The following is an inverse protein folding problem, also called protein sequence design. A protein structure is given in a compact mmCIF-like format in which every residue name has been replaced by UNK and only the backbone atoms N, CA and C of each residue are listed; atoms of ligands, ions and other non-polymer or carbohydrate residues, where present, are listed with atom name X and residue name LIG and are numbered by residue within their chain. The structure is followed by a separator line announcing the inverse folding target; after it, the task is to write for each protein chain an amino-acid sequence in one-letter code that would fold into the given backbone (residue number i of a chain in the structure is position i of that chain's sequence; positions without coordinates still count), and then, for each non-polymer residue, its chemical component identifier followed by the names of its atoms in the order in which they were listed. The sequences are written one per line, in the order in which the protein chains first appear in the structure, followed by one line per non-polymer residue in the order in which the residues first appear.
data_IF_138265395577
#
_entry.id   IF_138265395577
#
_cell.length_a   1.000
_cell.length_b   1.000
_cell.length_c   1.000
_cell.angle_alpha   90.00
_cell.angle_beta   90.00
_cell.angle_gamma   90.00
#
_symmetry.space_group_name_H-M   'P 1'
#
loop_
_entity.id
_entity.type
_entity.pdbx_description
1 polymer ?
#
# COMPACT_ATOMS: atom_id res chain seq x y z
N UNK A 1 56.06 -65.72 -30.00
CA UNK A 1 54.66 -65.15 -29.22
C UNK A 1 54.75 -63.86 -28.70
N UNK A 2 54.49 -63.16 -28.58
CA UNK A 2 54.47 -62.04 -28.21
C UNK A 2 53.05 -61.60 -27.28
N UNK A 3 53.14 -61.87 -25.47
CA UNK A 3 51.69 -61.28 -25.22
C UNK A 3 52.05 -59.73 -24.97
N UNK A 4 51.36 -58.88 -24.80
CA UNK A 4 51.25 -57.57 -24.81
C UNK A 4 49.92 -57.88 -23.42
N UNK A 5 50.75 -56.76 -22.44
CA UNK A 5 50.57 -56.24 -21.31
C UNK A 5 49.94 -54.91 -21.50
N UNK A 6 48.35 -54.91 -21.27
CA UNK A 6 47.69 -53.47 -21.64
C UNK A 6 47.83 -52.50 -20.11
N UNK A 7 48.02 -51.99 -19.95
CA UNK A 7 48.23 -50.93 -18.24
C UNK A 7 46.96 -50.38 -18.89
N UNK A 8 45.77 -50.18 -17.91
CA UNK A 8 44.57 -49.03 -17.64
C UNK A 8 44.99 -48.55 -17.02
N UNK A 9 45.36 -47.16 -17.04
CA UNK A 9 45.54 -45.93 -16.34
C UNK A 9 43.94 -45.25 -16.18
N UNK A 10 43.47 -45.28 -15.11
CA UNK A 10 42.53 -45.14 -14.09
C UNK A 10 42.39 -43.50 -13.48
N UNK A 11 42.58 -42.79 -14.19
CA UNK A 11 42.55 -41.34 -13.99
C UNK A 11 41.40 -40.98 -12.88
N UNK A 12 41.31 -40.90 -11.79
CA UNK A 12 40.38 -40.50 -10.54
C UNK A 12 40.34 -39.26 -10.53
N UNK A 13 39.53 -38.22 -11.24
CA UNK A 13 39.20 -37.08 -11.62
C UNK A 13 38.47 -37.05 -9.95
N UNK A 14 39.06 -35.95 -9.06
CA UNK A 14 38.66 -35.91 -7.92
C UNK A 14 37.73 -34.53 -8.44
N UNK A 15 36.55 -35.04 -8.49
CA UNK A 15 35.70 -33.47 -8.93
C UNK A 15 34.97 -33.05 -7.24
N UNK A 16 36.04 -31.83 -6.96
CA UNK A 16 35.72 -31.28 -6.05
C UNK A 16 34.36 -30.32 -6.17
N UNK A 17 33.73 -31.01 -5.82
CA UNK A 17 32.26 -30.39 -5.59
C UNK A 17 32.13 -29.24 -4.74
N UNK A 18 33.01 -28.16 -4.85
CA UNK A 18 32.45 -27.08 -4.05
C UNK A 18 31.32 -26.66 -4.22
N UNK A 19 30.37 -27.22 -3.46
CA UNK A 19 28.61 -26.72 -3.21
C UNK A 19 29.08 -25.34 -2.91
N UNK A 20 28.83 -24.35 -3.05
CA UNK A 20 28.60 -22.87 -2.76
C UNK A 20 27.98 -22.86 -1.47
N UNK A 21 28.58 -23.11 -0.46
CA UNK A 21 27.82 -22.44 0.77
C UNK A 21 27.16 -21.11 0.60
N UNK A 22 25.50 -21.78 0.27
CA UNK A 22 24.85 -20.39 0.27
C UNK A 22 24.35 -19.91 1.54
N UNK A 23 25.36 -18.88 1.33
CA UNK A 23 25.40 -18.16 2.67
C UNK A 23 23.92 -17.08 2.88
N UNK A 24 23.08 -17.92 4.12
CA UNK A 24 22.52 -17.57 4.48
C UNK A 24 22.15 -16.12 5.13
N UNK A 25 21.78 -14.92 4.16
CA UNK A 25 21.93 -13.30 4.73
C UNK A 25 21.52 -13.51 6.23
N UNK A 26 22.16 -12.76 6.87
CA UNK A 26 22.15 -12.86 8.25
C UNK A 26 22.37 -11.17 8.79
N UNK A 27 21.35 -10.55 9.70
CA UNK A 27 21.39 -9.35 9.96
C UNK A 27 21.17 -9.29 11.96
N UNK A 28 21.87 -8.57 12.51
CA UNK A 28 21.59 -8.32 14.29
C UNK A 28 21.26 -7.13 14.40
N UNK A 29 19.93 -7.13 14.78
CA UNK A 29 19.52 -5.53 15.39
C UNK A 29 19.54 -5.71 17.10
N UNK A 30 20.67 -4.70 17.73
CA UNK A 30 20.64 -4.85 18.68
C UNK A 30 21.01 -6.21 19.44
N UNK A 31 21.27 -7.15 18.63
CA UNK A 31 21.73 -8.45 19.41
C UNK A 31 20.44 -9.89 18.67
N UNK A 32 19.11 -9.46 18.51
CA UNK A 32 18.41 -9.91 18.08
C UNK A 32 19.09 -10.48 16.47
N UNK A 33 18.68 -11.82 15.85
CA UNK A 33 19.82 -12.27 14.80
C UNK A 33 18.13 -12.77 14.04
N UNK A 34 18.58 -11.86 12.60
CA UNK A 34 17.61 -12.23 11.66
C UNK A 34 18.25 -12.91 10.54
N UNK A 35 17.11 -13.81 10.12
CA UNK A 35 17.70 -14.78 9.12
C UNK A 35 17.05 -14.47 7.85
N UNK A 36 17.56 -14.13 6.54
CA UNK A 36 16.90 -13.53 5.49
C UNK A 36 16.92 -14.14 4.79
N UNK A 37 16.89 -14.42 3.35
CA UNK A 37 16.64 -15.64 1.99
C UNK A 37 17.39 -14.82 1.02
N UNK A 38 18.05 -15.12 -0.06
CA UNK A 38 18.55 -15.08 -1.06
C UNK A 38 17.29 -15.27 -2.40
N UNK A 39 17.57 -14.18 -3.22
CA UNK A 39 16.60 -14.35 -4.85
C UNK A 39 17.81 -14.75 -6.03
N UNK A 40 16.65 -14.96 -6.70
CA UNK A 40 17.80 -15.87 -8.18
C UNK A 40 18.80 -15.21 -7.87
N UNK A 41 20.35 -15.91 -8.78
CA UNK A 41 21.23 -15.46 -8.66
C UNK A 41 22.22 -15.07 -7.87
N UNK A 42 21.42 -14.92 -6.34
CA UNK A 42 21.93 -14.17 -4.98
C UNK A 42 22.79 -12.43 -5.85
N UNK A 43 22.03 -12.11 -6.20
CA UNK A 43 22.02 -10.87 -6.41
C UNK A 43 20.81 -9.77 -5.27
N UNK A 44 19.99 -10.11 -4.79
CA UNK A 44 19.38 -9.49 -3.91
C UNK A 44 19.30 -10.47 -2.37
N UNK A 45 19.35 -9.87 -1.56
CA UNK A 45 19.19 -10.07 -0.25
C UNK A 45 17.69 -9.56 0.29
N UNK A 46 16.84 -10.69 1.24
CA UNK A 46 15.37 -10.42 1.01
C UNK A 46 15.47 -10.79 2.76
N UNK A 47 14.62 -10.01 3.53
CA UNK A 47 14.17 -10.08 4.57
C UNK A 47 12.70 -9.93 4.81
N UNK A 48 11.51 -11.36 4.93
CA UNK A 48 10.50 -11.37 4.69
C UNK A 48 9.40 -10.96 6.05
N UNK A 49 8.95 -10.55 6.25
CA UNK A 49 7.71 -11.14 7.26
C UNK A 49 8.96 -10.38 8.85
N UNK A 50 9.28 -8.93 8.74
CA UNK A 50 9.55 -8.68 9.93
C UNK A 50 8.55 -7.65 10.57
N UNK A 51 8.83 -8.05 11.97
CA UNK A 51 7.87 -7.66 13.05
C UNK A 51 8.06 -5.97 13.15
N UNK A 52 7.09 -5.09 13.10
CA UNK A 52 7.52 -3.82 13.41
C UNK A 52 6.93 -3.17 14.82
N UNK A 53 5.62 -4.26 14.86
CA UNK A 53 5.04 -4.36 16.26
C UNK A 53 4.22 -5.12 16.42
N UNK A 54 3.79 -5.22 18.24
CA UNK A 54 3.07 -6.59 18.04
C UNK A 54 1.82 -6.71 17.72
N UNK A 55 1.56 -8.01 17.31
CA UNK A 55 -0.18 -9.09 17.26
C UNK A 55 -1.30 -7.72 17.85
N UNK A 56 -1.84 -6.60 17.05
CA UNK A 56 -3.04 -6.58 16.62
C UNK A 56 -4.22 -7.16 17.29
N UNK A 57 -3.89 -7.90 18.18
CA UNK A 57 -5.16 -9.17 18.59
C UNK A 57 -5.85 -8.95 19.86
N UNK A 58 -6.73 -9.65 19.94
CA UNK A 58 -7.34 -9.51 21.45
C UNK A 58 -7.89 -8.43 21.81
N UNK A 59 -7.35 -8.18 23.03
CA UNK A 59 -7.00 -6.72 23.84
C UNK A 59 -6.66 -5.88 23.28
N UNK A 60 -5.49 -6.41 21.83
CA UNK A 60 -4.84 -4.94 21.05
C UNK A 60 -5.82 -4.72 20.35
N UNK A 61 -6.75 -5.47 19.47
CA UNK A 61 -7.83 -5.11 18.55
C UNK A 61 -7.94 -3.43 18.93
N UNK A 62 -8.32 -3.33 17.80
CA UNK A 62 -8.18 -1.24 17.74
C UNK A 62 -7.83 -0.77 18.92
N UNK A 63 -6.10 -0.99 19.60
CA UNK A 63 -5.76 0.07 20.04
C UNK A 63 -4.61 0.48 19.56
N UNK A 64 -3.65 1.42 19.72
CA UNK A 64 -2.77 1.89 19.15
C UNK A 64 -1.60 0.38 18.80
N UNK A 65 -0.77 0.67 17.83
CA UNK A 65 0.28 -0.32 17.79
C UNK A 65 1.68 -0.34 18.61
N UNK A 66 1.64 -1.44 19.10
CA UNK A 66 2.90 -1.57 20.43
C UNK A 66 3.96 -1.69 19.33
N UNK A 67 5.09 -0.41 19.27
CA UNK A 67 5.80 -1.22 18.46
C UNK A 67 7.45 -2.40 19.35
N UNK A 68 7.25 -2.96 18.37
CA UNK A 68 8.11 -4.28 18.30
C UNK A 68 9.62 -4.20 18.82
N UNK A 69 10.20 -4.68 19.94
CA UNK A 69 11.58 -4.38 20.84
C UNK A 69 12.31 -5.46 20.26
N UNK A 70 13.85 -5.50 19.85
CA UNK A 70 14.96 -6.20 19.74
C UNK A 70 15.13 -7.03 20.95
N UNK A 71 15.22 -8.62 21.05
CA UNK A 71 15.53 -9.16 22.33
C UNK A 71 16.67 -10.11 21.92
N UNK A 72 17.89 -9.80 22.22
CA UNK A 72 19.01 -11.08 21.97
C UNK A 72 19.24 -12.14 22.22
N UNK A 73 18.45 -13.39 22.42
CA UNK A 73 17.81 -14.18 22.52
C UNK A 73 16.97 -14.52 21.97
N UNK A 74 16.65 -14.00 21.22
CA UNK A 74 15.81 -13.98 19.86
C UNK A 74 16.10 -14.35 18.67
N UNK A 75 15.66 -15.33 17.52
CA UNK A 75 16.04 -15.37 15.89
C UNK A 75 14.53 -15.33 15.81
N UNK A 76 14.58 -14.46 14.15
CA UNK A 76 13.83 -14.13 13.50
C UNK A 76 14.13 -15.26 11.83
N UNK A 77 13.59 -15.99 11.81
CA UNK A 77 13.36 -16.80 10.42
C UNK A 77 12.59 -15.39 9.63
N UNK A 78 13.14 -14.80 8.47
CA UNK A 78 12.74 -13.31 7.41
C UNK A 78 12.71 -14.23 6.67
N UNK A 79 12.36 -15.28 5.87
CA UNK A 79 12.20 -16.01 4.79
C UNK A 79 10.84 -16.09 4.20
N UNK A 80 10.15 -15.28 4.32
CA UNK A 80 8.63 -15.38 3.96
C UNK A 80 7.65 -14.87 4.25
N UNK A 81 7.15 -14.46 3.31
CA UNK A 81 5.63 -13.56 3.89
C UNK A 81 5.34 -13.60 4.85
N UNK A 82 4.22 -12.94 5.40
CA UNK A 82 3.38 -13.09 6.83
C UNK A 82 1.85 -12.78 6.50
N UNK A 83 1.20 -13.17 6.99
CA UNK A 83 -0.49 -12.67 6.41
C UNK A 83 -0.57 -11.42 6.37
N UNK A 84 -1.25 -11.13 5.50
CA UNK A 84 -1.80 -10.19 5.07
C UNK A 84 -2.79 -9.37 5.60
N UNK A 85 -3.33 -8.27 5.96
CA UNK A 85 -4.45 -7.67 7.15
C UNK A 85 -5.45 -7.97 6.45
N UNK A 86 -6.51 -8.54 7.95
CA UNK A 86 -7.98 -9.14 8.19
C UNK A 86 -8.81 -8.06 7.20
N UNK A 87 -9.14 -8.62 5.90
CA UNK A 87 -9.89 -8.59 4.85
C UNK A 87 -10.92 -9.29 4.18
N UNK A 88 -11.56 -9.33 3.61
CA UNK A 88 -12.54 -10.13 2.83
C UNK A 88 -12.14 -10.83 1.52
N UNK A 89 -12.97 -11.68 0.67
CA UNK A 89 -12.03 -11.62 -0.55
C UNK A 89 -12.24 -11.08 -2.09
N UNK A 90 -12.68 -9.37 -1.82
CA UNK A 90 -12.91 -8.54 -2.54
C UNK A 90 -11.74 -8.47 -3.75
N UNK A 91 -11.31 -8.36 -3.26
CA UNK A 91 -9.75 -7.43 -4.12
C UNK A 91 -9.17 -9.14 -4.65
N UNK A 92 -8.70 -10.16 -3.93
CA UNK A 92 -8.48 -11.45 -4.70
C UNK A 92 -10.01 -12.26 -5.51
N UNK A 93 -10.97 -11.66 -5.58
CA UNK A 93 -11.95 -11.87 -6.69
C UNK A 93 -11.85 -11.15 -7.61
N UNK A 94 -11.43 -9.97 -7.59
CA UNK A 94 -11.07 -9.10 -8.64
C UNK A 94 -9.92 -9.25 -9.42
N UNK A 95 -8.86 -9.38 -8.98
CA UNK A 95 -7.67 -10.11 -9.34
C UNK A 95 -7.86 -11.15 -10.53
N UNK A 96 -8.28 -12.30 -9.64
CA UNK A 96 -9.18 -13.33 -10.82
C UNK A 96 -9.73 -13.15 -11.33
N UNK A 97 -10.69 -12.34 -11.65
CA UNK A 97 -11.56 -11.88 -12.73
C UNK A 97 -10.38 -10.88 -13.81
N UNK A 98 -9.63 -10.15 -13.39
CA UNK A 98 -8.50 -9.36 -14.28
C UNK A 98 -7.64 -10.29 -14.56
N UNK A 99 -7.35 -11.62 -14.01
CA UNK A 99 -6.52 -12.37 -14.79
C UNK A 99 -7.19 -13.13 -16.39
N UNK A 100 -8.06 -13.84 -15.96
CA UNK A 100 -9.37 -14.15 -16.64
C UNK A 100 -9.63 -13.52 -17.40
N UNK A 101 -10.06 -11.84 -17.68
CA UNK A 101 -10.18 -11.27 -18.88
C UNK A 101 -9.06 -10.57 -19.58
N UNK A 102 -7.81 -10.81 -18.65
CA UNK A 102 -6.80 -10.91 -19.68
C UNK A 102 -6.08 -12.06 -20.04
N UNK A 103 -6.66 -13.41 -20.01
CA UNK A 103 -6.67 -14.50 -20.75
C UNK A 103 -5.75 -15.65 -20.11
N UNK A 104 -5.42 -14.79 -19.02
CA UNK A 104 -4.59 -15.90 -17.83
C UNK A 104 -5.51 -16.94 -16.95
N UNK A 105 -4.69 -17.94 -16.57
CA UNK A 105 -5.57 -18.66 -15.47
C UNK A 105 -5.47 -18.06 -14.04
N UNK A 106 -6.61 -18.38 -13.36
CA UNK A 106 -6.78 -17.26 -12.09
C UNK A 106 -6.00 -18.42 -11.18
N UNK A 107 -5.79 -19.95 -11.22
CA UNK A 107 -5.64 -20.65 -10.32
C UNK A 107 -4.01 -20.80 -9.72
N UNK A 108 -3.65 -19.90 -10.43
CA UNK A 108 -2.16 -19.32 -10.72
C UNK A 108 -1.83 -18.63 -9.82
N UNK A 109 -2.69 -17.95 -9.70
CA UNK A 109 -2.45 -16.64 -8.39
C UNK A 109 -2.72 -17.11 -7.11
N UNK A 110 -1.47 -16.85 -6.07
CA UNK A 110 -1.39 -17.12 -4.88
C UNK A 110 -1.91 -16.31 -4.08
N UNK A 111 -3.19 -16.94 -2.85
CA UNK A 111 -4.13 -15.76 -2.32
C UNK A 111 -3.37 -16.25 -1.06
N UNK A 112 -2.87 -14.79 -0.61
CA UNK A 112 -2.50 -14.73 0.50
C UNK A 112 -3.43 -15.10 1.84
N UNK A 113 -2.75 -15.57 3.08
CA UNK A 113 -3.78 -15.83 4.63
C UNK A 113 -3.72 -14.39 4.73
N UNK A 114 -5.21 -14.00 5.30
CA UNK A 114 -5.44 -12.84 6.14
C UNK A 114 -5.51 -13.08 7.49
N UNK A 115 -5.30 -12.33 8.39
CA UNK A 115 -5.20 -11.75 9.89
C UNK A 115 -5.44 -10.88 10.13
N UNK A 116 -5.70 -10.65 11.87
CA UNK A 116 -5.37 -9.50 12.19
C UNK A 116 -3.50 -9.41 12.88
N UNK A 117 -3.42 -10.99 12.96
CA UNK A 117 -1.88 -10.81 13.20
C UNK A 117 -0.95 -10.39 12.17
N UNK A 118 -0.68 -9.25 11.62
CA UNK A 118 -0.55 -8.61 10.12
C UNK A 118 0.62 -7.41 10.00
N UNK A 119 1.42 -6.65 10.87
CA UNK A 119 1.96 -5.80 11.03
C UNK A 119 3.59 -6.49 11.19
N UNK A 120 4.03 -7.12 9.78
CA UNK A 120 5.15 -7.36 9.03
C UNK A 120 5.88 -6.90 8.01
N UNK A 121 6.60 -6.05 7.99
CA UNK A 121 7.04 -5.36 7.15
C UNK A 121 8.10 -6.37 6.18
N UNK A 122 8.32 -5.90 4.82
CA UNK A 122 9.25 -7.06 3.77
C UNK A 122 10.61 -5.90 3.23
N UNK A 123 11.33 -6.17 2.96
CA UNK A 123 12.62 -5.78 2.87
C UNK A 123 14.09 -6.81 1.83
N UNK A 124 13.77 -5.75 1.14
CA UNK A 124 14.88 -6.31 -0.42
C UNK A 124 15.90 -5.66 -0.25
N UNK A 125 17.16 -5.73 -0.26
CA UNK A 125 18.73 -5.12 -0.84
C UNK A 125 19.42 -5.71 -1.71
N UNK A 126 20.61 -4.76 -1.88
CA UNK A 126 20.99 -5.42 -3.08
C UNK A 126 21.97 -6.20 -2.23
N UNK A 127 22.56 -7.37 -2.73
CA UNK A 127 23.70 -7.95 -1.84
C UNK A 127 24.88 -7.47 -1.47
N UNK A 128 25.21 -8.00 -0.75
CA UNK A 128 26.38 -7.07 -0.26
C UNK A 128 27.02 -5.96 0.58
N UNK A 129 27.31 -5.10 1.57
CA UNK A 129 27.38 -4.46 2.39
C UNK A 129 27.51 -3.32 1.61
N UNK A 130 26.67 -2.41 1.10
CA UNK A 130 27.04 -1.11 0.77
C UNK A 130 26.15 -0.45 1.76
N UNK A 131 26.79 0.70 2.48
CA UNK A 131 25.97 1.59 3.81
C UNK A 131 25.18 2.95 2.38
N UNK A 132 24.29 3.17 3.11
CA UNK A 132 23.84 4.57 2.79
C UNK A 132 23.38 4.37 1.57
N UNK A 133 22.11 3.26 1.26
CA UNK A 133 21.62 3.31 0.38
C UNK A 133 20.41 3.78 0.46
N UNK A 134 19.97 4.39 -0.51
CA UNK A 134 18.59 5.78 -0.57
C UNK A 134 17.50 4.04 0.04
N UNK A 135 16.64 4.65 0.55
CA UNK A 135 15.35 3.72 0.78
C UNK A 135 14.20 4.30 0.18
N UNK A 136 13.46 3.19 -0.56
CA UNK A 136 11.74 3.76 -0.71
C UNK A 136 11.09 2.37 0.27
N UNK A 137 10.54 2.99 0.59
CA UNK A 137 9.05 2.70 1.46
C UNK A 137 7.77 2.49 0.50
N UNK A 138 7.32 1.05 0.31
CA UNK A 138 5.73 1.08 -0.62
C UNK A 138 5.00 1.06 0.55
N UNK A 139 3.79 1.90 0.02
CA UNK A 139 2.60 1.79 0.69
C UNK A 139 1.04 1.29 -0.19
N UNK A 140 0.44 -0.17 -0.02
CA UNK A 140 -0.07 -0.24 -0.84
C UNK A 140 -1.33 0.39 -1.11
N UNK A 141 -2.13 0.28 -1.95
CA UNK A 141 -3.84 0.47 -2.18
C UNK A 141 -4.69 -0.45 -1.76
N UNK A 142 -6.04 -0.24 -2.42
CA UNK A 142 -7.57 -0.99 -2.27
C UNK A 142 -8.18 -0.65 -1.57
N UNK A 143 -8.14 1.11 -1.66
CA UNK A 143 -9.12 1.32 -1.27
C UNK A 143 -8.81 1.46 0.23
N UNK A 144 -8.20 0.95 1.20
CA UNK A 144 -8.63 0.65 2.79
C UNK A 144 -9.22 -0.17 3.18
N UNK A 145 -9.58 -0.76 2.36
CA UNK A 145 -10.71 -2.84 2.71
C UNK A 145 -9.80 -3.01 2.14
N UNK A 146 -8.78 -3.39 1.61
CA UNK A 146 -7.94 -4.52 1.11
C UNK A 146 -6.57 -4.39 0.70
N UNK A 147 -5.51 -5.44 -0.17
CA UNK A 147 -4.71 -4.76 -0.40
C UNK A 147 -3.16 -6.10 0.54
N UNK A 148 -1.96 -6.09 -0.10
CA UNK A 148 -1.04 -6.41 0.84
C UNK A 148 0.22 -6.12 0.47
N UNK A 149 1.19 -6.10 1.28
CA UNK A 149 2.52 -5.08 0.76
C UNK A 149 3.21 -6.40 0.11
N UNK A 150 3.01 -7.33 -0.27
CA UNK A 150 3.57 -8.08 -1.52
C UNK A 150 2.92 -8.70 -2.35
N UNK A 151 2.55 -8.13 -2.79
CA UNK A 151 1.14 -8.19 -4.22
C UNK A 151 2.52 -8.12 -5.35
N UNK A 152 2.22 -9.03 -6.29
CA UNK A 152 3.03 -9.08 -7.44
C UNK A 152 3.43 -7.91 -8.14
N UNK A 153 2.97 -6.98 -8.29
CA UNK A 153 3.28 -5.60 -8.62
C UNK A 153 4.10 -5.13 -7.61
N UNK A 154 4.50 -4.97 -6.84
CA UNK A 154 5.33 -4.45 -5.52
C UNK A 154 6.48 -5.45 -5.17
N UNK A 155 6.52 -6.44 -5.75
CA UNK A 155 8.21 -7.38 -5.25
C UNK A 155 9.26 -6.32 -5.41
N UNK A 156 9.87 -6.04 -4.17
CA UNK A 156 11.36 -5.20 -4.74
C UNK A 156 12.32 -5.71 -5.51
N UNK A 157 12.62 -7.09 -5.83
CA UNK A 157 13.87 -7.12 -6.37
C UNK A 157 14.44 -6.46 -7.53
N UNK A 158 13.36 -6.17 -8.16
CA UNK A 158 13.50 -5.50 -9.42
C UNK A 158 14.24 -3.71 -8.93
N UNK A 159 13.62 -3.31 -7.86
CA UNK A 159 14.35 -2.18 -7.47
C UNK A 159 15.96 -2.31 -6.62
N UNK A 160 15.73 -3.52 -5.80
CA UNK A 160 17.13 -3.54 -4.95
C UNK A 160 18.43 -3.75 -5.71
N UNK A 161 17.91 -4.47 -7.04
CA UNK A 161 19.28 -4.32 -8.09
C UNK A 161 19.34 -3.21 -8.92
N UNK A 162 18.67 -2.34 -8.76
CA UNK A 162 18.89 -0.65 -9.39
C UNK A 162 19.78 -0.13 -8.43
N UNK A 163 20.19 -0.78 -6.90
CA UNK A 163 20.98 0.21 -5.93
C UNK A 163 20.05 0.31 -4.46
N UNK A 164 18.87 0.30 -4.45
CA UNK A 164 18.12 0.77 -3.47
C UNK A 164 17.66 -0.33 -2.35
N UNK A 165 17.24 0.30 -1.27
CA UNK A 165 16.31 -0.63 -0.38
C UNK A 165 14.81 -0.49 -0.87
N UNK A 166 14.11 -1.40 -1.00
CA UNK A 166 12.67 -1.35 -0.91
C UNK A 166 12.58 -2.12 0.11
N UNK A 167 11.46 -1.22 0.96
CA UNK A 167 10.75 -2.00 1.80
C UNK A 167 9.09 -1.51 1.70
N UNK A 168 8.26 -2.48 1.80
CA UNK A 168 6.44 -2.52 2.04
C UNK A 168 6.22 -2.64 3.27
N UNK A 169 5.55 -2.25 3.67
CA UNK A 169 4.90 -1.96 4.67
C UNK A 169 3.30 -2.04 4.78
N UNK A 170 2.67 -3.06 5.50
CA UNK A 170 1.10 -3.37 6.12
C UNK A 170 0.78 -2.60 6.93
N UNK A 171 -0.95 -1.70 6.92
CA UNK A 171 -1.59 -1.12 7.81
C UNK A 171 -2.81 -2.32 7.94
N UNK A 172 -3.64 -2.19 8.97
CA UNK A 172 -4.81 -2.27 8.98
C UNK A 172 -5.64 -1.90 8.39
N UNK A 173 -6.98 -2.85 7.89
CA UNK A 173 -7.79 -2.27 6.71
C UNK A 173 -9.08 -2.24 7.46
N UNK A 174 -9.92 -1.72 6.45
CA UNK A 174 -11.57 -1.71 6.88
C UNK A 174 -11.79 -1.14 8.27
N UNK A 175 -12.72 -1.77 9.16
CA UNK A 175 -13.09 -1.75 10.16
C UNK A 175 -12.38 -1.83 11.61
N UNK A 176 -11.07 -2.55 11.08
CA UNK A 176 -9.97 -2.74 11.70
C UNK A 176 -8.71 -1.73 12.02
N UNK A 177 -8.73 -0.76 11.25
CA UNK A 177 -7.69 -0.11 10.36
C UNK A 177 -8.84 1.74 10.66
N UNK A 178 -9.96 1.90 11.00
CA UNK A 178 -10.75 3.15 10.39
C UNK A 178 -11.55 2.96 11.57
N UNK A 179 -12.23 2.61 12.40
CA UNK A 179 -13.24 2.63 13.44
C UNK A 179 -13.60 3.80 14.62
N UNK A 180 -14.31 4.20 14.03
CA UNK A 180 -14.49 5.80 15.30
C UNK A 180 -15.56 5.46 16.12
N UNK A 181 -15.60 4.28 16.85
CA UNK A 181 -16.24 3.32 17.98
C UNK A 181 -16.47 5.04 18.99
N UNK A 182 -17.37 5.33 20.01
CA UNK A 182 -16.86 6.37 20.77
C UNK A 182 -15.88 6.01 21.96
N UNK A 183 -16.15 4.49 21.88
CA UNK A 183 -15.12 4.25 23.50
C UNK A 183 -13.81 4.17 22.46
N UNK A 184 -13.43 4.21 21.22
CA UNK A 184 -12.15 3.84 20.63
C UNK A 184 -11.42 5.66 20.57
N UNK A 185 -10.51 5.54 21.08
CA UNK A 185 -9.59 7.16 21.58
C UNK A 185 -8.99 7.34 20.29
N UNK A 186 -8.29 6.84 19.66
CA UNK A 186 -7.70 7.03 18.04
C UNK A 186 -8.43 6.20 16.80
N UNK A 187 -9.24 6.95 16.28
CA UNK A 187 -10.04 5.79 14.89
C UNK A 187 -9.10 5.86 13.67
N UNK A 188 -7.82 6.61 13.71
CA UNK A 188 -6.83 6.61 12.85
C UNK A 188 -5.79 5.49 12.76
N UNK A 189 -6.59 3.98 13.18
CA UNK A 189 -4.71 3.23 13.54
C UNK A 189 -4.39 2.66 12.19
N UNK A 190 -5.10 2.78 11.22
CA UNK A 190 -3.67 2.51 9.80
C UNK A 190 -2.68 3.44 10.10
N UNK A 191 -2.95 5.05 9.64
CA UNK A 191 -2.27 5.69 10.33
C UNK A 191 -1.23 5.39 11.09
N UNK A 192 -1.80 5.33 12.06
CA UNK A 192 -0.13 4.74 13.45
C UNK A 192 0.31 3.75 13.00
N UNK A 193 0.13 2.53 12.17
CA UNK A 193 0.69 1.96 11.75
C UNK A 193 1.52 2.00 10.81
N UNK A 194 1.44 3.06 9.52
CA UNK A 194 2.15 3.26 9.12
C UNK A 194 3.72 4.20 9.25
N UNK A 195 2.86 5.53 10.70
CA UNK A 195 3.73 6.01 11.41
C UNK A 195 5.02 5.00 12.00
N UNK A 196 4.71 3.88 12.65
CA UNK A 196 5.31 3.20 13.42
C UNK A 196 6.34 2.21 12.53
N UNK A 197 5.85 1.97 11.40
CA UNK A 197 6.66 1.35 10.70
C UNK A 197 7.91 2.44 10.20
N UNK A 198 7.42 3.61 9.89
CA UNK A 198 8.39 4.57 9.27
C UNK A 198 9.21 4.79 10.18
N UNK A 199 8.82 4.72 11.99
CA UNK A 199 9.76 4.92 12.94
C UNK A 199 10.82 3.25 13.28
N UNK A 200 10.34 2.76 12.63
CA UNK A 200 11.13 0.90 12.65
C UNK A 200 12.17 1.84 11.39
N UNK A 201 11.86 2.09 10.40
CA UNK A 201 12.68 2.27 9.30
C UNK A 201 13.83 3.07 9.81
N UNK A 202 13.33 4.32 10.29
CA UNK A 202 13.78 5.30 10.97
C UNK A 202 15.39 4.54 12.35
N UNK A 203 14.80 3.69 12.67
CA UNK A 203 15.88 3.45 13.72
C UNK A 203 16.40 2.06 13.54
N UNK A 204 15.92 1.41 12.68
CA UNK A 204 17.07 -0.07 12.07
C UNK A 204 17.59 -0.48 10.55
N UNK A 205 17.03 1.16 9.63
CA UNK A 205 17.27 0.55 8.34
C UNK A 205 18.82 1.09 8.08
N UNK A 206 19.36 1.32 9.25
CA UNK A 206 21.04 1.34 8.98
C UNK A 206 22.04 -0.30 8.75
N UNK A 207 21.25 -0.77 10.14
CA UNK A 207 21.77 -2.25 10.04
C UNK A 207 21.53 -3.23 8.61
N UNK A 208 20.31 -2.84 7.48
CA UNK A 208 20.73 -3.28 6.23
C UNK A 208 21.63 -2.50 5.28
N UNK A 209 21.88 -1.48 5.60
CA UNK A 209 22.90 -0.43 4.66
C UNK A 209 22.37 0.60 4.37
N UNK A 210 21.04 1.03 4.61
CA UNK A 210 19.95 2.27 4.44
C UNK A 210 20.19 3.07 5.16
N UNK A 211 19.90 4.98 4.14
CA UNK A 211 20.21 5.47 4.64
C UNK A 211 18.85 6.25 5.34
N UNK A 212 19.05 6.47 6.76
CA UNK A 212 17.57 6.98 7.14
C UNK A 212 16.65 8.42 6.94
N UNK A 213 18.04 9.13 6.14
CA UNK A 213 18.23 10.62 6.15
C UNK A 213 17.65 10.61 4.14
N UNK A 214 17.85 9.72 3.85
CA UNK A 214 17.12 9.32 2.33
C UNK A 214 15.92 8.24 2.12
N UNK A 215 14.64 8.39 2.71
CA UNK A 215 13.66 8.26 2.62
C UNK A 215 12.76 8.27 1.79
N UNK A 216 12.29 7.47 0.75
CA UNK A 216 11.63 8.02 -0.18
C UNK A 216 10.13 7.12 0.04
N UNK A 217 8.32 7.57 -0.28
CA UNK A 217 7.49 7.09 0.38
C UNK A 217 7.03 7.12 -1.07
N UNK A 218 6.37 5.61 -1.71
CA UNK A 218 5.70 5.39 -2.74
C UNK A 218 4.27 5.14 -2.69
N UNK A 219 3.40 5.45 -2.90
CA UNK A 219 2.09 4.61 -3.00
C UNK A 219 1.03 4.96 -4.54
N UNK A 220 0.48 3.72 -4.43
CA UNK A 220 -0.95 4.03 -5.37
C UNK A 220 -2.33 4.21 -4.79
N UNK A 221 -3.11 4.57 -5.03
CA UNK A 221 -4.63 4.87 -4.75
C UNK A 221 -4.32 4.97 -3.60
N UNK A 222 -5.28 4.18 -2.25
CA UNK A 222 -5.71 4.23 -1.07
C UNK A 222 -4.61 4.62 -0.81
N UNK A 223 -3.28 3.57 -0.91
CA UNK A 223 -1.66 4.14 -0.08
C UNK A 223 -1.15 5.78 -0.45
N UNK A 224 -1.37 6.09 -1.95
CA UNK A 224 -0.74 7.53 -2.06
C UNK A 224 -2.04 8.23 -1.30
N UNK A 225 -2.83 8.05 -0.75
CA UNK A 225 -4.10 8.64 -0.35
C UNK A 225 -3.38 8.73 1.13
N UNK A 226 -2.53 7.64 1.92
CA UNK A 226 -1.91 7.31 3.39
C UNK A 226 -0.82 8.26 3.07
N UNK A 227 -0.14 8.65 1.80
CA UNK A 227 0.70 9.56 2.04
C UNK A 227 0.38 10.93 2.23
N UNK A 228 -0.55 11.58 1.19
CA UNK A 228 -1.10 12.79 1.64
C UNK A 228 -1.22 13.00 3.00
N UNK A 229 -1.94 11.95 3.86
CA UNK A 229 -2.17 12.03 5.27
C UNK A 229 -0.57 12.02 6.04
N UNK A 230 0.09 11.23 5.91
CA UNK A 230 1.52 11.20 6.38
C UNK A 230 2.16 12.70 6.26
N UNK A 231 2.13 13.21 4.85
CA UNK A 231 2.13 15.06 4.49
C UNK A 231 1.97 15.47 5.71
N UNK A 232 0.57 15.42 6.05
CA UNK A 232 0.13 16.57 7.09
C UNK A 232 0.01 15.89 8.49
N UNK A 233 0.50 15.30 8.53
CA UNK A 233 0.39 14.79 10.38
C UNK A 233 1.77 15.16 11.02
N UNK A 234 1.69 15.88 11.94
CA UNK A 234 2.40 16.21 13.24
C UNK A 234 3.36 14.95 13.32
N UNK A 235 2.99 13.91 13.47
CA UNK A 235 3.69 12.27 13.98
C UNK A 235 4.23 12.01 12.94
N UNK A 236 3.93 12.18 11.90
CA UNK A 236 5.16 11.90 10.85
C UNK A 236 6.21 12.40 10.13
N UNK A 237 6.36 13.87 11.04
CA UNK A 237 7.25 14.77 10.93
C UNK A 237 9.06 13.61 11.27
N UNK A 238 9.73 14.32 9.69
CA UNK A 238 11.12 13.84 9.95
C UNK A 238 11.30 12.67 9.56
N UNK A 239 10.01 11.97 9.63
CA UNK A 239 10.42 10.44 9.27
C UNK A 239 10.56 10.05 7.56
N UNK A 240 10.12 10.77 6.72
CA UNK A 240 10.80 10.63 5.37
C UNK A 240 10.83 11.89 4.82
N UNK A 241 11.89 12.12 3.57
CA UNK A 241 11.99 13.45 2.66
C UNK A 241 11.53 13.44 1.53
N UNK A 242 11.06 12.17 0.52
CA UNK A 242 10.65 12.50 -0.92
C UNK A 242 9.32 11.27 -0.70
N UNK A 243 8.04 11.95 -1.76
CA UNK A 243 7.35 11.08 -2.05
C UNK A 243 6.74 10.87 -3.80
N UNK A 244 6.17 10.03 -3.24
CA UNK A 244 5.71 9.50 -4.60
C UNK A 244 3.95 9.06 -4.63
N UNK A 245 3.03 9.71 -5.42
CA UNK A 245 2.06 10.25 -4.66
C UNK A 245 1.29 9.81 -6.48
N UNK A 246 0.87 8.43 -6.34
CA UNK A 246 0.09 8.08 -7.60
C UNK A 246 -1.51 7.51 -7.62
N UNK A 247 -1.87 8.37 -8.00
CA UNK A 247 -3.15 7.82 -8.00
C UNK A 247 -4.05 8.27 -6.82
N UNK A 248 -3.66 8.87 -6.40
CA UNK A 248 -4.43 8.94 -4.33
C UNK A 248 -5.39 10.50 -4.30
N UNK A 249 -5.49 10.75 -5.43
CA UNK A 249 -6.39 12.42 -5.07
C UNK A 249 -7.81 12.29 -4.41
N UNK A 250 -8.44 10.88 -4.18
CA UNK A 250 -9.48 10.70 -4.16
C UNK A 250 -9.48 10.87 -2.82
N UNK A 251 -8.66 10.87 -1.52
CA UNK A 251 -8.67 10.99 -0.57
C UNK A 251 -8.83 12.50 -0.37
N UNK A 252 -8.82 13.35 -1.31
CA UNK A 252 -9.12 14.91 -1.19
C UNK A 252 -11.03 15.05 -1.36
N UNK A 253 -11.53 14.19 -2.46
CA UNK A 253 -12.77 14.43 -2.83
C UNK A 253 -13.49 13.74 -2.18
N UNK A 254 -13.53 12.85 -1.30
CA UNK A 254 -14.80 12.07 -0.05
C UNK A 254 -14.00 12.60 1.23
N UNK A 255 -14.39 13.58 1.25
CA UNK A 255 -13.93 14.06 3.40
C UNK A 255 -14.79 13.34 3.85
N UNK A 256 -14.42 12.54 5.09
CA UNK A 256 -14.79 11.53 6.19
C UNK A 256 -15.67 13.03 7.41
N UNK A 257 -16.20 13.18 6.89
CA UNK A 257 -17.42 13.93 8.52
C UNK A 257 -16.88 12.96 9.54
N UNK A 258 -16.20 13.24 10.45
CA UNK A 258 -16.53 12.96 11.82
C UNK A 258 -17.82 11.97 12.40
N UNK A 259 -18.59 13.06 11.97
CA UNK A 259 -20.35 12.57 12.35
C UNK A 259 -20.40 11.71 11.54
N UNK A 260 -20.36 11.90 9.99
CA UNK A 260 -21.03 10.41 9.33
C UNK A 260 -20.35 9.14 9.98
N UNK A 261 -18.83 9.13 9.91
CA UNK A 261 -18.31 8.00 10.39
C UNK A 261 -18.71 7.31 11.65
N UNK A 262 -18.54 8.31 12.58
CA UNK A 262 -19.54 8.13 14.27
C UNK A 262 -20.52 7.46 14.00
N UNK A 263 -21.72 7.60 13.16
CA UNK A 263 -23.20 7.32 12.79
C UNK A 263 -22.79 5.55 12.20
N UNK A 264 -22.26 5.82 11.21
CA UNK A 264 -21.57 4.24 10.43
C UNK A 264 -21.10 3.32 11.64
N UNK A 265 -19.99 3.92 12.48
CA UNK A 265 -19.53 2.71 13.45
C UNK A 265 -20.32 2.70 14.34
N UNK A 266 -21.40 3.65 14.88
CA UNK A 266 -23.21 2.88 15.98
C UNK A 266 -23.89 2.37 14.91
N UNK A 267 -23.90 1.79 13.55
CA UNK A 267 -24.64 0.99 13.24
C UNK A 267 -23.98 -0.08 13.16
N UNK A 268 -22.43 -0.11 12.63
CA UNK A 268 -22.08 -1.56 12.75
C UNK A 268 -21.92 -1.82 14.38
N UNK A 269 -21.40 -1.52 15.52
CA UNK A 269 -21.41 -1.59 16.73
C UNK A 269 -22.95 -2.49 17.26
N UNK A 270 -24.38 -1.78 17.07
CA UNK A 270 -25.48 -2.09 17.30
C UNK A 270 -26.06 -2.96 16.50
N UNK A 271 -25.49 -3.35 15.41
CA UNK A 271 -25.63 -4.85 14.70
C UNK A 271 -25.29 -6.34 15.68
N UNK A 272 -24.25 -6.00 16.63
CA UNK A 272 -23.73 -7.32 17.17
C UNK A 272 -24.93 -6.87 18.61
N UNK A 273 -25.47 -8.00 19.32
CA UNK A 273 -26.24 -8.08 20.96
C UNK A 273 -25.79 -7.24 22.05
N UNK A 274 -24.50 -6.96 22.12
CA UNK A 274 -23.69 -6.07 22.90
C UNK A 274 -22.91 -4.87 22.13
N UNK A 275 -22.81 -4.04 21.80
CA UNK A 275 -22.06 -3.23 21.33
C UNK A 275 -20.86 -2.32 21.70
N UNK A 276 -20.70 -2.79 23.28
CA UNK A 276 -19.54 -2.37 23.64
C UNK A 276 -18.26 -3.08 22.96
N UNK A 277 -17.01 -2.24 22.97
CA UNK A 277 -15.85 -2.44 22.37
C UNK A 277 -15.83 -3.21 23.25
N UNK A 278 -15.82 -3.09 24.32
CA UNK A 278 -15.14 -4.89 25.42
C UNK A 278 -15.51 -6.00 24.63
N UNK A 279 -17.06 -6.48 24.39
CA UNK A 279 -17.32 -7.61 23.46
C UNK A 279 -17.34 -7.49 22.51
N UNK A 280 -17.07 -6.56 21.64
CA UNK A 280 -16.56 -5.90 19.97
C UNK A 280 -15.16 -7.11 19.92
N UNK A 281 -14.40 -7.04 21.02
CA UNK A 281 -13.17 -7.47 20.77
C UNK A 281 -12.98 -9.08 21.66
N UNK A 282 -13.76 -9.65 21.46
CA UNK A 282 -14.31 -11.02 21.48
C UNK A 282 -15.16 -11.88 20.40
N UNK A 283 -15.50 -10.90 19.27
CA UNK A 283 -16.04 -11.41 18.37
C UNK A 283 -14.76 -11.75 17.21
N UNK A 284 -15.44 -13.20 16.53
CA UNK A 284 -14.54 -14.05 15.70
C UNK A 284 -14.01 -12.72 14.66
N UNK A 285 -12.84 -12.51 14.10
CA UNK A 285 -12.39 -11.49 13.11
C UNK A 285 -13.32 -12.25 11.77
N UNK A 286 -13.55 -13.23 11.57
CA UNK A 286 -14.82 -13.56 10.17
C UNK A 286 -16.06 -12.68 10.52
N UNK A 287 -17.16 -12.64 11.72
CA UNK A 287 -17.88 -11.95 12.05
C UNK A 287 -18.24 -10.97 11.98
N UNK A 288 -16.65 -10.07 12.46
CA UNK A 288 -16.37 -8.76 12.21
C UNK A 288 -16.20 -7.89 10.90
N UNK A 289 -15.95 -9.63 9.92
CA UNK A 289 -15.93 -8.81 8.63
C UNK A 289 -16.75 -9.01 7.88
N UNK A 290 -17.49 -9.58 7.86
CA UNK A 290 -18.85 -9.91 7.21
C UNK A 290 -19.88 -9.36 7.70
N UNK A 291 -19.82 -8.49 9.29
CA UNK A 291 -21.24 -7.28 9.48
C UNK A 291 -20.62 -5.87 8.70
N UNK A 292 -19.16 -5.58 8.67
CA UNK A 292 -18.64 -4.55 8.28
C UNK A 292 -18.70 -4.41 6.96
N UNK A 293 -18.96 -5.54 6.20
CA UNK A 293 -19.39 -5.76 4.50
C UNK A 293 -20.69 -5.30 3.98
N UNK A 294 -21.45 -5.85 5.16
CA UNK A 294 -23.04 -5.01 4.97
C UNK A 294 -22.81 -3.80 5.24
N UNK A 295 -22.78 -3.20 6.44
CA UNK A 295 -22.69 -1.77 6.89
C UNK A 295 -21.67 -0.79 6.23
N UNK A 296 -20.55 -1.08 5.83
CA UNK A 296 -19.83 -0.43 4.98
C UNK A 296 -19.65 -0.74 3.07
N UNK A 297 -20.91 -1.55 3.09
CA UNK A 297 -21.01 -1.96 1.17
C UNK A 297 -21.01 -0.78 0.70
N UNK A 298 -21.17 0.50 0.50
CA UNK A 298 -21.23 1.94 -0.39
C UNK A 298 -20.49 2.67 0.48
N UNK A 299 -19.58 2.55 1.21
CA UNK A 299 -18.69 3.41 1.97
C UNK A 299 -17.15 3.36 1.76
N UNK A 300 -16.71 4.37 2.01
CA UNK A 300 -15.09 4.41 2.27
C UNK A 300 -14.69 4.10 3.16
N UNK A 301 -13.68 3.36 3.08
CA UNK A 301 -12.99 3.81 4.64
C UNK A 301 -11.96 5.10 4.40
N UNK A 302 -11.42 6.21 5.77
CA UNK A 302 -11.04 7.16 5.20
C UNK A 302 -10.36 7.98 6.32
N UNK A 303 -9.30 8.55 6.65
CA UNK A 303 -8.89 9.07 7.53
C UNK A 303 -9.86 10.14 8.16
N UNK A 304 -9.74 10.25 9.43
CA UNK A 304 -10.79 11.27 10.15
C UNK A 304 -10.11 12.51 10.69
N UNK A 305 -10.51 13.64 10.87
CA UNK A 305 -9.92 14.58 11.87
C UNK A 305 -10.33 13.96 13.23
N UNK A 306 -8.99 13.66 14.14
CA UNK A 306 -8.80 13.50 15.66
C UNK A 306 -7.83 14.45 16.29
N UNK A 307 -7.91 15.37 15.77
CA UNK A 307 -7.02 16.80 15.95
C UNK A 307 -5.72 16.20 17.07
N UNK A 308 -5.38 15.34 16.64
CA UNK A 308 -3.84 14.67 16.97
C UNK A 308 -3.31 13.57 15.72
N UNK A 309 -3.77 12.95 14.97
CA UNK A 309 -3.17 12.16 14.23
C UNK A 309 -3.32 13.01 13.30
N UNK A 310 -4.26 13.29 12.49
CA UNK A 310 -5.03 14.40 11.37
C UNK A 310 -5.49 15.22 11.96
N UNK A 311 -5.22 16.37 12.28
CA UNK A 311 -5.24 17.91 13.25
C UNK A 311 -6.81 18.48 12.58
N UNK A 312 -6.83 18.40 10.88
CA UNK A 312 -7.63 18.65 10.26
C UNK A 312 -7.94 18.15 8.57
N UNK A 313 -9.00 18.24 8.17
CA UNK A 313 -9.51 17.91 6.90
C UNK A 313 -8.17 17.89 5.84
N UNK A 314 -8.33 17.02 5.35
CA UNK A 314 -6.82 17.00 4.04
C UNK A 314 -6.44 18.03 3.27
N UNK A 315 -7.71 18.64 2.46
CA UNK A 315 -7.55 19.74 1.81
C UNK A 315 -7.17 20.65 2.60
N UNK A 316 -7.75 21.04 3.71
CA UNK A 316 -7.48 22.40 5.00
C UNK A 316 -5.75 22.35 5.53
N UNK A 317 -5.61 21.00 5.99
CA UNK A 317 -4.16 21.03 5.82
C UNK A 317 -3.34 21.35 4.78
N UNK A 318 -3.51 21.23 3.64
CA UNK A 318 -2.29 22.02 2.80
C UNK A 318 -3.01 23.01 2.30
N UNK A 319 -4.21 23.54 2.23
CA UNK A 319 -4.29 25.14 2.05
C UNK A 319 -3.53 26.04 3.50
N UNK A 320 -3.88 25.76 4.49
CA UNK A 320 -3.75 26.16 5.56
C UNK A 320 -1.55 26.08 5.56
N UNK A 321 -1.27 25.61 4.90
CA UNK A 321 0.28 25.36 5.13
C UNK A 321 0.75 24.15 6.45
N UNK A 322 -0.38 23.59 6.82
CA UNK A 322 0.02 22.55 7.63
C UNK A 322 0.41 21.20 7.32
N UNK A 323 1.11 21.30 6.64
CA UNK A 323 1.97 19.88 5.76
C UNK A 323 3.78 20.08 6.14
N UNK A 324 4.53 18.88 5.73
CA UNK A 324 5.83 19.01 6.06
C UNK A 324 6.42 19.09 4.44
N UNK A 325 7.25 20.18 4.36
CA UNK A 325 8.10 20.14 3.10
C UNK A 325 8.75 19.05 2.76
N UNK A 326 8.16 18.15 1.73
CA UNK A 326 8.75 16.90 1.07
C UNK A 326 9.43 17.59 -0.48
N UNK A 327 9.99 16.51 -1.38
CA UNK A 327 9.69 17.02 -2.59
C UNK A 327 8.65 15.44 -2.76
N UNK A 328 8.04 16.41 -3.99
CA UNK A 328 6.69 15.29 -4.43
C UNK A 328 6.69 15.22 -5.61
N UNK A 329 7.01 14.13 -6.20
CA UNK A 329 6.19 13.50 -7.64
C UNK A 329 5.03 12.81 -7.41
N UNK A 330 3.46 13.70 -8.09
CA UNK A 330 2.35 13.33 -8.36
C UNK A 330 1.70 13.44 -9.42
N UNK A 331 0.88 12.30 -9.54
CA UNK A 331 0.13 12.44 -10.59
C UNK A 331 -1.23 11.39 -10.90
N UNK A 332 -1.22 11.30 -12.49
CA UNK A 332 -2.81 10.12 -12.49
C UNK A 332 -2.50 8.96 -13.59
N UNK A 333 -3.18 8.49 -13.72
CA UNK A 333 -3.35 7.76 -15.41
C UNK A 333 -4.80 8.52 -16.46
N UNK A 334 -4.55 8.05 -17.39
CA UNK A 334 -5.51 8.52 -18.55
C UNK A 334 -7.06 8.24 -18.54
N UNK A 335 -6.87 7.17 -17.85
CA UNK A 335 -8.30 6.48 -18.34
C UNK A 335 -8.41 5.80 -16.98
N UNK A 336 -8.33 6.53 -15.02
CA UNK A 336 -8.28 5.90 -14.07
C UNK A 336 -9.69 4.86 -14.16
N UNK A 337 -11.04 5.41 -14.41
CA UNK A 337 -11.71 4.69 -14.11
C UNK A 337 -12.48 3.61 -14.75
N UNK A 338 -11.83 3.68 -15.75
CA UNK A 338 -12.52 2.71 -17.12
C UNK A 338 -12.50 1.07 -17.32
N UNK A 339 -11.35 0.10 -15.65
CA UNK A 339 -11.90 -0.99 -15.61
C UNK A 339 -12.92 -1.49 -14.29
N UNK A 340 -13.71 -0.23 -14.17
CA UNK A 340 -14.68 0.02 -12.90
C UNK A 340 -16.27 0.02 -13.85
N UNK A 341 -16.28 0.33 -14.66
CA UNK A 341 -17.82 0.50 -15.45
C UNK A 341 -18.15 -0.89 -15.48
N UNK A 342 -19.48 -1.15 -15.38
CA UNK A 342 -20.56 -2.08 -15.88
C UNK A 342 -21.43 -2.26 -17.38
N UNK A 343 -20.59 -0.31 -18.10
CA UNK A 343 -21.21 -0.35 -19.31
C UNK A 343 -22.68 0.60 -18.93
N UNK A 344 -23.18 1.00 -17.60
CA UNK A 344 -24.15 1.39 -17.22
C UNK A 344 -23.79 3.11 -16.88
N UNK A 345 -24.07 4.03 -17.44
CA UNK A 345 -23.36 5.19 -17.14
C UNK A 345 -24.40 5.98 -17.54
N UNK A 346 -25.18 7.06 -16.48
CA UNK A 346 -25.82 7.85 -16.27
C UNK A 346 -25.09 9.16 -16.03
N UNK A 347 -24.51 10.15 -17.14
CA UNK A 347 -23.74 11.31 -16.81
C UNK A 347 -24.93 12.36 -16.55
N UNK A 348 -25.72 12.70 -17.00
CA UNK A 348 -26.71 13.65 -16.61
C UNK A 348 -27.08 13.65 -15.12
N UNK A 349 -27.51 12.11 -14.55
CA UNK A 349 -27.78 12.30 -13.04
C UNK A 349 -26.31 12.34 -12.47
N UNK A 350 -25.35 11.68 -12.57
CA UNK A 350 -24.01 12.24 -12.29
C UNK A 350 -23.92 13.48 -11.86
N UNK A 351 -23.64 14.54 -12.99
CA UNK A 351 -23.36 15.82 -12.84
C UNK A 351 -24.48 16.36 -11.91
N UNK A 352 -25.60 15.89 -11.87
CA UNK A 352 -26.92 16.39 -10.84
C UNK A 352 -26.33 16.36 -9.38
N UNK A 353 -25.40 15.23 -9.38
CA UNK A 353 -24.93 14.88 -7.86
C UNK A 353 -23.78 15.36 -7.54
N UNK A 354 -22.72 15.85 -8.68
CA UNK A 354 -21.92 16.22 -8.41
C UNK A 354 -21.32 17.53 -9.04
N UNK A 355 -22.20 18.37 -8.96
CA UNK A 355 -21.80 19.74 -9.72
C UNK A 355 -22.83 20.94 -9.68
N UNK A 356 -22.66 22.02 -9.58
CA UNK A 356 -24.20 22.87 -10.17
C UNK A 356 -24.63 22.90 -11.66
N UNK A 357 -25.57 23.93 -11.72
CA UNK A 357 -26.09 23.78 -12.89
C UNK A 357 -25.52 24.24 -13.68
N UNK A 358 -24.69 25.11 -13.23
CA UNK A 358 -24.35 26.28 -14.47
C UNK A 358 -22.68 25.90 -15.13
N UNK A 359 -22.26 24.90 -14.13
CA UNK A 359 -20.75 24.06 -14.26
C UNK A 359 -21.34 22.87 -15.31
N UNK A 360 -22.29 21.97 -14.80
CA UNK A 360 -22.94 20.60 -15.50
C UNK A 360 -23.36 21.66 -17.30
N UNK A 361 -23.78 22.37 -17.65
CA UNK A 361 -24.06 23.65 -18.41
C UNK A 361 -22.56 23.31 -19.23
N UNK A 362 -21.56 23.62 -18.61
CA UNK A 362 -19.86 23.67 -19.49
C UNK A 362 -19.42 22.44 -19.91
N UNK A 363 -19.40 21.59 -18.65
CA UNK A 363 -19.20 20.00 -18.81
C UNK A 363 -19.61 19.37 -20.03
N UNK A 364 -20.40 19.85 -19.84
CA UNK A 364 -21.42 18.38 -21.43
C UNK A 364 -20.84 20.05 -23.06
N UNK A 365 -21.12 21.17 -22.72
CA UNK A 365 -20.47 21.58 -23.73
C UNK A 365 -18.58 21.19 -23.90
N UNK A 366 -18.06 21.26 -23.38
CA UNK A 366 -16.53 20.90 -23.37
C UNK A 366 -16.53 20.20 -24.29
N UNK A 367 -17.07 18.51 -23.45
CA UNK A 367 -16.99 17.39 -23.58
C UNK A 367 -18.15 16.82 -24.84
N UNK A 368 -18.90 17.65 -25.63
CA UNK A 368 -19.69 17.24 -26.45
C UNK A 368 -19.30 16.87 -27.71
N UNK A 369 -18.08 17.08 -28.00
CA UNK A 369 -16.84 16.31 -29.39
C UNK A 369 -16.93 14.74 -28.88
N UNK A 370 -16.97 14.34 -27.39
CA UNK A 370 -16.79 12.96 -27.35
C UNK A 370 -18.44 12.20 -27.11
N UNK A 371 -18.12 11.10 -27.89
CA UNK A 371 -19.58 10.60 -28.75
C UNK A 371 -19.69 9.13 -27.78
N UNK A 372 -18.59 8.76 -27.40
CA UNK A 372 -18.64 7.35 -26.11
C UNK A 372 -19.13 8.23 -24.79
N UNK A 373 -20.13 7.42 -23.86
CA UNK A 373 -20.68 8.26 -23.06
C UNK A 373 -19.55 7.22 -21.70
N UNK A 374 -19.00 6.34 -21.39
CA UNK A 374 -18.53 5.75 -21.21
C UNK A 374 -17.17 6.40 -20.80
N UNK A 375 -16.48 6.60 -21.77
CA UNK A 375 -15.60 7.56 -22.36
C UNK A 375 -15.09 8.71 -21.60
N UNK A 376 -16.86 9.36 -21.77
CA UNK A 376 -16.80 10.84 -21.29
C UNK A 376 -17.26 10.84 -19.31
N UNK A 377 -17.94 9.55 -19.10
CA UNK A 377 -17.97 9.73 -17.35
C UNK A 377 -16.44 9.06 -17.10
N UNK A 378 -15.62 8.23 -17.61
CA UNK A 378 -14.39 8.43 -17.10
C UNK A 378 -13.84 9.53 -16.85
N UNK A 379 -13.12 10.40 -18.35
CA UNK A 379 -12.98 11.48 -18.12
C UNK A 379 -13.61 12.29 -16.94
N UNK A 380 -14.51 12.40 -16.92
CA UNK A 380 -15.71 13.42 -15.70
C UNK A 380 -14.74 12.79 -14.42
N UNK A 381 -14.47 11.76 -13.80
CA UNK A 381 -14.67 10.99 -12.98
C UNK A 381 -12.85 10.83 -12.37
N UNK A 382 -11.70 10.69 -13.53
CA UNK A 382 -10.62 10.42 -13.91
C UNK A 382 -10.26 12.31 -13.54
N UNK A 383 -10.45 13.36 -14.20
CA UNK A 383 -10.85 14.97 -13.35
C UNK A 383 -11.03 15.29 -12.21
N UNK A 384 -12.22 14.91 -11.73
CA UNK A 384 -12.90 15.09 -10.29
C UNK A 384 -11.77 14.30 -8.98
N UNK A 385 -11.82 13.14 -9.23
CA UNK A 385 -10.93 12.11 -8.15
C UNK A 385 -9.53 12.33 -8.14
N UNK A 386 -8.60 12.32 -9.62
CA UNK A 386 -7.49 11.77 -9.65
C UNK A 386 -6.90 13.20 -9.96
N UNK A 387 -7.02 13.90 -11.14
CA UNK A 387 -6.10 15.07 -11.88
C UNK A 387 -6.37 16.28 -10.83
N UNK A 388 -7.24 16.83 -11.04
CA UNK A 388 -7.52 17.86 -10.24
C UNK A 388 -7.13 17.91 -8.55
N UNK A 389 -7.79 16.74 -7.85
CA UNK A 389 -6.93 16.81 -6.79
C UNK A 389 -5.52 16.75 -6.39
N UNK A 390 -4.91 16.02 -7.48
CA UNK A 390 -3.44 15.85 -7.24
C UNK A 390 -2.50 17.56 -7.64
N UNK A 391 -3.25 18.32 -8.84
CA UNK A 391 -2.77 19.21 -9.11
C UNK A 391 -2.96 20.68 -7.82
N UNK A 392 -3.89 20.18 -7.20
CA UNK A 392 -4.17 21.17 -5.75
C UNK A 392 -2.86 20.77 -5.06
N UNK A 393 -2.74 19.68 -4.38
CA UNK A 393 -1.78 19.15 -3.37
C UNK A 393 -0.50 19.61 -4.20
N UNK A 394 -0.19 19.36 -5.39
CA UNK A 394 1.12 19.81 -5.66
C UNK A 394 1.36 21.66 -5.43
N UNK A 395 0.55 22.31 -6.17
CA UNK A 395 0.39 23.55 -5.79
C UNK A 395 0.42 23.97 -4.21
N UNK A 396 -0.35 23.54 -3.58
CA UNK A 396 -0.47 23.56 -2.11
C UNK A 396 0.94 23.74 -1.42
N UNK A 397 1.88 22.82 -1.90
CA UNK A 397 3.09 22.19 -1.83
C UNK A 397 4.14 22.59 -1.80
N UNK A 398 3.91 23.38 -2.95
CA UNK A 398 4.97 24.07 -3.72
C UNK A 398 4.98 25.72 -3.20
N UNK A 399 3.81 26.31 -2.73
CA UNK A 399 3.56 27.51 -1.66
C UNK A 399 4.13 27.12 -0.43
N UNK A 400 4.22 26.08 -0.03
CA UNK A 400 4.76 25.94 1.38
C UNK A 400 6.29 25.39 1.06
N UNK A 401 6.92 25.87 0.05
CA UNK A 401 8.42 25.64 -0.38
C UNK A 401 8.93 24.18 -0.66
N UNK A 402 7.66 23.28 -1.16
CA UNK A 402 8.19 21.75 -1.73
C UNK A 402 8.77 22.32 -3.35
N UNK A 403 9.31 21.23 -3.72
CA UNK A 403 9.42 21.10 -4.82
C UNK A 403 8.71 19.69 -5.75
N UNK A 404 7.62 19.97 -6.72
CA UNK A 404 6.52 19.04 -7.18
C UNK A 404 6.90 18.79 -8.95
N UNK A 405 6.51 17.87 -9.05
CA UNK A 405 6.82 17.49 -10.68
C UNK A 405 5.15 16.65 -10.52
N UNK A 406 4.38 16.78 -11.64
CA UNK A 406 3.22 16.59 -12.18
C UNK A 406 3.32 15.46 -13.02
N UNK A 407 3.16 14.27 -12.95
CA UNK A 407 2.64 13.66 -14.51
C UNK A 407 1.38 13.06 -14.85
N UNK A 408 1.10 12.68 -16.04
CA UNK A 408 -0.42 12.24 -16.18
C UNK A 408 0.68 10.73 -17.25
N UNK A 409 0.16 9.49 -16.24
CA UNK A 409 0.14 8.53 -17.22
C UNK A 409 -0.73 8.15 -18.59
N UNK A 410 -0.20 7.85 -19.24
CA UNK A 410 -1.15 7.11 -20.82
C UNK A 410 -0.17 6.28 -21.39
N UNK A 411 0.42 5.56 -21.12
CA UNK A 411 0.94 3.84 -22.06
C UNK A 411 -0.08 3.21 -21.71
N UNK A 412 -0.63 2.97 -22.98
CA UNK A 412 -1.49 2.07 -23.09
C UNK A 412 -0.65 0.57 -23.85
N UNK A 413 -1.22 -0.82 -22.79
CA UNK A 413 -0.43 -1.91 -23.42
C UNK A 413 -0.77 -2.02 -25.18
N UNK A 414 0.10 -2.95 -25.73
CA UNK A 414 -0.52 -3.13 -27.32
C UNK A 414 -1.62 -4.32 -27.60
N UNK A 415 -1.97 -5.25 -26.28
CA UNK A 415 -2.61 -5.87 -26.79
C UNK A 415 -4.37 -5.10 -26.76
N UNK A 416 -5.52 -6.25 -27.24
CA UNK A 416 -6.66 -5.94 -27.50
C UNK A 416 -7.44 -5.16 -26.42
N UNK A 417 -7.84 -5.59 -25.21
CA UNK A 417 -8.06 -6.13 -23.99
C UNK A 417 -7.21 -4.46 -23.32
N UNK A 418 -6.41 -4.12 -22.65
CA UNK A 418 -5.77 -3.13 -22.84
C UNK A 418 -5.96 -1.77 -23.69
N UNK A 419 -5.71 -1.83 -24.64
CA UNK A 419 -6.88 -0.98 -25.39
C UNK A 419 -8.02 -0.29 -25.13
N UNK A 420 -8.94 -1.41 -25.05
CA UNK A 420 -10.15 -1.04 -24.17
C UNK A 420 -10.48 -0.48 -22.87
N UNK A 421 -9.25 -0.54 -22.37
CA UNK A 421 -9.73 -0.01 -20.99
C UNK A 421 -8.29 1.07 -20.89
N UNK A 422 -7.17 1.46 -21.86
CA UNK A 422 -6.73 2.67 -21.75
C UNK A 422 -5.49 2.22 -20.84
N UNK A 423 -4.86 3.74 -20.15
CA UNK A 423 -4.27 3.51 -19.32
C UNK A 423 -5.21 3.77 -17.73
N UNK A 424 -5.58 2.64 -17.40
CA UNK A 424 -6.37 2.51 -16.35
C UNK A 424 -5.76 2.55 -15.11
N UNK A 425 -7.03 2.64 -13.74
CA UNK A 425 -5.98 2.70 -12.48
C UNK A 425 -5.03 1.63 -12.04
N UNK A 426 -3.90 2.18 -11.73
CA UNK A 426 -2.67 1.26 -11.60
C UNK A 426 -2.02 0.35 -12.56
N UNK A 427 -1.95 1.04 -13.79
CA UNK A 427 -1.29 0.63 -14.96
C UNK A 427 0.02 0.82 -15.08
N UNK A 428 0.56 1.69 -14.28
CA UNK A 428 1.72 2.27 -14.75
C UNK A 428 2.48 0.90 -12.95
N UNK A 429 1.68 0.39 -12.64
CA UNK A 429 2.68 -0.41 -11.59
C UNK A 429 3.67 -1.32 -12.34
#
# INVERSE_FOLDING_TARGET
MLQRCIGIFIFLFSVSIYGSIDHQPTIYIKGTKLLGVSHDNNEVEMFLGLPFADPPVDDLRWEKPIAWIPDIKKEIVANKFKPACAQNQRIVNWYKRLIIDFGGNPDTFDVPIFSEDCLYLNLWRPKGTKNNLPVIVYIHGGSNKAGWPYEPNYLGHNIANKGFILISIPYRLGVFGFFSHPDIENPNLALFDQILALKWIQEYVTYFGGDPSNVTLIGESAGAGGIGHLIASPLSKDLFHKAVHQSGGSSLTYPTSSTGVRKLANSFANSFNDPSIKNLKNISTEEILKVSEEVYAEHYFNYVDDSFSVTKNLSDSYKSGNIQNVDLLIGSNNDEWSLYFDGNVNIGLWLDQETTPEKKIKLLELLHHIKDPVRKMNLLITAKNFVCPSLFMAEELKKNGGKTWVYQFNRVRDDELAKKYGAFHGAEL
#
